data_IF_624230440749
#
_entry.id   IF_624230440749
#
_cell.length_a   1.000
_cell.length_b   1.000
_cell.length_c   1.000
_cell.angle_alpha   90.00
_cell.angle_beta   90.00
_cell.angle_gamma   90.00
#
_symmetry.space_group_name_H-M   'P 1'
#
loop_
_entity.id
_entity.type
_entity.pdbx_description
1 polymer ?
#
# COMPACT_ATOMS: atom_id res chain seq x y z
N UNK A 1 33.50 25.10 14.67
CA UNK A 1 32.67 24.92 15.07
C UNK A 1 31.41 24.78 13.99
N UNK A 2 31.13 23.53 13.10
CA UNK A 2 30.43 22.52 12.56
C UNK A 2 30.05 21.51 12.51
N UNK A 3 28.87 20.92 12.90
CA UNK A 3 28.27 19.97 13.22
C UNK A 3 26.97 20.29 13.45
N UNK A 4 26.32 21.73 13.85
CA UNK A 4 24.87 21.24 13.52
C UNK A 4 24.26 21.01 12.36
N UNK A 5 25.16 20.22 11.61
CA UNK A 5 24.30 20.31 9.98
C UNK A 5 23.61 18.99 10.06
N UNK A 6 22.01 19.38 10.54
CA UNK A 6 20.40 18.64 10.58
C UNK A 6 20.61 17.54 10.31
N UNK A 7 20.78 16.18 11.19
CA UNK A 7 20.30 15.14 10.62
C UNK A 7 18.43 15.49 10.67
N UNK A 8 18.10 15.12 9.06
CA UNK A 8 17.45 16.06 8.42
C UNK A 8 16.69 14.18 9.08
N UNK A 9 15.71 14.36 10.15
CA UNK A 9 15.08 12.72 10.33
C UNK A 9 14.61 12.37 9.34
N UNK A 10 14.65 11.42 8.76
CA UNK A 10 13.63 10.46 8.01
C UNK A 10 12.55 10.29 8.24
N UNK A 11 11.38 11.09 8.32
CA UNK A 11 10.07 10.70 8.66
C UNK A 11 9.62 9.48 7.60
N UNK A 12 9.23 8.73 8.33
CA UNK A 12 8.55 7.27 8.02
C UNK A 12 7.30 7.68 7.94
N UNK A 13 6.74 7.13 7.35
CA UNK A 13 4.83 7.62 7.76
C UNK A 13 4.01 6.01 8.07
N UNK A 14 4.70 5.18 7.89
CA UNK A 14 4.23 3.68 8.26
C UNK A 14 4.64 3.69 9.98
N UNK A 15 5.46 4.51 10.34
CA UNK A 15 5.71 4.51 12.06
C UNK A 15 5.08 5.93 12.41
N UNK A 16 4.43 6.01 12.26
CA UNK A 16 2.71 6.51 12.64
C UNK A 16 1.81 5.67 13.39
N UNK A 17 1.88 5.84 14.85
CA UNK A 17 1.52 5.76 15.23
C UNK A 17 -0.25 5.08 15.27
N UNK A 18 -0.99 5.98 14.92
CA UNK A 18 -2.26 5.70 14.34
C UNK A 18 -2.58 4.62 12.91
N UNK A 19 -1.49 4.93 12.12
CA UNK A 19 -1.67 4.19 11.03
C UNK A 19 -1.23 2.46 11.72
N UNK A 20 0.00 2.81 12.17
CA UNK A 20 0.48 0.89 12.76
C UNK A 20 -1.13 0.49 13.59
N UNK A 21 -1.91 1.08 14.63
CA UNK A 21 -3.00 0.52 15.24
C UNK A 21 -3.83 0.50 13.95
N UNK A 22 -4.14 1.06 13.02
CA UNK A 22 -4.94 0.32 11.86
C UNK A 22 -4.69 -0.70 11.35
N UNK A 23 -3.00 -0.82 11.10
CA UNK A 23 -2.89 -2.26 10.26
C UNK A 23 -2.97 -3.48 11.27
N UNK A 24 -2.56 -3.43 12.63
CA UNK A 24 -2.86 -4.72 13.13
C UNK A 24 -3.69 -4.89 13.41
N UNK A 25 -5.03 -3.54 13.76
CA UNK A 25 -6.92 -4.01 13.99
C UNK A 25 -7.29 -4.89 12.45
N UNK A 26 -6.52 -4.59 11.12
CA UNK A 26 -7.02 -5.17 9.60
C UNK A 26 -6.56 -6.40 10.14
N UNK A 27 -5.44 -6.92 10.52
CA UNK A 27 -4.63 -8.08 10.31
C UNK A 27 -5.34 -8.84 11.54
N UNK A 28 -6.17 -8.29 12.61
CA UNK A 28 -6.39 -9.19 13.49
C UNK A 28 -8.14 -9.61 13.16
N UNK A 29 -8.59 -8.64 12.20
CA UNK A 29 -9.61 -8.79 11.85
C UNK A 29 -10.05 -9.70 10.39
N UNK A 30 -9.26 -9.58 10.21
CA UNK A 30 -9.33 -10.28 8.37
C UNK A 30 -8.17 -10.79 7.73
N UNK A 31 -7.31 -11.91 8.48
CA UNK A 31 -6.32 -12.34 8.63
C UNK A 31 -6.05 -12.78 7.43
N UNK A 32 -6.78 -13.24 6.26
CA UNK A 32 -6.75 -13.81 5.65
C UNK A 32 -7.41 -13.43 4.21
N UNK A 33 -8.00 -12.27 4.37
CA UNK A 33 -9.64 -11.94 3.54
C UNK A 33 -8.64 -10.23 2.99
N UNK A 34 -8.16 -10.50 1.63
CA UNK A 34 -7.11 -9.21 1.15
C UNK A 34 -8.20 -7.72 1.00
N UNK A 35 -9.51 -8.85 0.38
CA UNK A 35 -10.97 -8.05 -0.15
C UNK A 35 -11.44 -7.06 0.88
N UNK A 36 -11.85 -8.06 2.40
CA UNK A 36 -11.92 -7.36 3.77
C UNK A 36 -10.75 -6.21 4.01
N UNK A 37 -9.76 -6.43 4.08
CA UNK A 37 -8.67 -5.69 4.22
C UNK A 37 -8.27 -4.46 3.46
N UNK A 38 -8.36 -4.63 2.46
CA UNK A 38 -8.76 -3.23 1.57
C UNK A 38 -9.77 -2.41 1.58
N UNK A 39 -11.02 -3.05 1.70
CA UNK A 39 -12.60 -2.06 1.90
C UNK A 39 -12.06 -1.72 3.17
N UNK A 40 -11.52 -1.80 4.51
CA UNK A 40 -10.85 -1.46 5.55
C UNK A 40 -10.08 -0.18 5.56
N UNK A 41 -9.78 0.45 4.70
CA UNK A 41 -8.66 0.92 4.32
C UNK A 41 -9.17 2.30 3.34
N UNK A 42 -10.17 1.25 2.37
CA UNK A 42 -10.49 2.41 1.44
C UNK A 42 -11.58 3.37 2.06
N UNK A 43 -12.20 3.06 3.68
CA UNK A 43 -13.17 3.76 4.40
C UNK A 43 -12.30 4.48 5.49
N UNK A 44 -10.96 4.56 5.73
CA UNK A 44 -10.44 5.67 6.00
C UNK A 44 -10.19 7.02 5.95
N UNK A 45 -10.65 8.04 7.18
CA UNK A 45 -10.91 9.05 6.63
C UNK A 45 -9.52 9.80 6.09
N UNK A 46 -8.70 9.83 6.78
CA UNK A 46 -7.42 10.12 6.16
C UNK A 46 -6.57 9.43 4.97
N UNK A 47 -6.95 10.52 4.07
CA UNK A 47 -6.34 9.85 2.55
C UNK A 47 -5.05 9.14 2.21
N UNK A 48 -3.94 9.94 3.41
CA UNK A 48 -2.66 9.05 3.18
C UNK A 48 -2.57 7.64 4.05
N UNK A 49 -2.96 7.66 4.81
CA UNK A 49 -3.58 5.77 5.42
C UNK A 49 -4.34 5.02 4.68
N UNK A 50 -5.58 5.73 3.67
CA UNK A 50 -6.09 4.94 2.48
C UNK A 50 -4.77 4.44 1.56
N UNK A 51 -4.03 5.50 1.14
CA UNK A 51 -3.30 5.42 0.06
C UNK A 51 -1.73 4.27 0.55
N UNK A 52 -1.57 4.70 1.75
CA UNK A 52 -0.24 3.60 2.50
C UNK A 52 -0.73 2.45 2.98
N UNK A 53 -2.04 2.31 3.05
CA UNK A 53 -2.06 1.12 3.96
C UNK A 53 -2.96 -0.08 2.33
N UNK A 54 -3.33 0.40 1.41
CA UNK A 54 -3.54 -0.27 -0.06
C UNK A 54 -2.37 -0.43 -0.77
N UNK A 55 -1.14 0.19 -0.33
CA UNK A 55 -0.26 -0.40 -1.29
C UNK A 55 0.84 -1.40 -0.22
N UNK A 56 0.66 -1.50 1.04
CA UNK A 56 1.03 -2.32 1.93
C UNK A 56 0.91 -3.46 1.87
N UNK A 57 -0.86 -3.21 1.46
CA UNK A 57 -1.39 -4.93 1.51
C UNK A 57 -1.25 -5.40 0.37
N UNK A 58 -1.38 -4.77 -0.85
CA UNK A 58 -1.11 -5.71 -2.17
C UNK A 58 0.05 -5.98 -2.09
N UNK A 59 1.39 -5.26 -1.85
CA UNK A 59 2.81 -5.59 -1.80
C UNK A 59 3.08 -6.79 -0.89
N UNK A 60 2.15 -6.99 -0.08
CA UNK A 60 2.14 -8.08 0.73
C UNK A 60 1.15 -9.49 0.21
N UNK A 61 0.46 -9.40 -0.41
CA UNK A 61 -0.57 -10.17 -1.34
C UNK A 61 0.38 -10.76 -2.25
N UNK A 62 0.97 -9.57 -3.04
CA UNK A 62 1.62 -10.29 -4.33
C UNK A 62 3.15 -11.09 -3.95
N UNK A 63 3.93 -10.53 -2.74
CA UNK A 63 4.60 -11.47 -2.52
C UNK A 63 4.34 -13.04 -1.50
N UNK A 64 2.85 -12.78 -1.21
CA UNK A 64 2.40 -14.35 -0.75
C UNK A 64 2.05 -15.22 -2.51
N UNK A 65 2.16 -14.42 -3.59
CA UNK A 65 1.25 -14.65 -4.80
C UNK A 65 2.68 -14.70 -5.99
N UNK A 66 4.07 -14.95 -6.05
CA UNK A 66 5.04 -14.82 -6.53
C UNK A 66 4.98 -15.83 -7.62
N UNK A 67 5.64 -15.63 -8.65
CA UNK A 67 5.35 -16.50 -9.91
C UNK A 67 4.24 -16.34 -10.82
N UNK A 68 3.41 -15.82 -10.49
CA UNK A 68 2.12 -16.05 -10.76
C UNK A 68 2.60 -15.32 -12.48
N UNK A 69 1.67 -15.08 -13.39
CA UNK A 69 1.66 -14.86 -14.82
C UNK A 69 0.30 -13.74 -14.48
N UNK A 70 -0.16 -12.88 -14.68
CA UNK A 70 -0.95 -12.28 -14.86
C UNK A 70 -0.64 -11.11 -15.80
N UNK A 71 -0.69 -11.29 -17.13
CA UNK A 71 -0.63 -10.05 -18.32
C UNK A 71 1.21 -9.47 -18.06
N UNK A 72 1.84 -9.37 -17.05
CA UNK A 72 3.40 -9.39 -16.12
C UNK A 72 2.86 -10.30 -15.29
N UNK A 73 4.63 -10.56 -14.90
CA UNK A 73 4.65 -11.78 -13.54
C UNK A 73 3.97 -10.59 -12.40
N UNK A 74 3.50 -11.33 -11.36
CA UNK A 74 3.87 -11.25 -10.01
C UNK A 74 4.68 -10.60 -9.03
N UNK A 75 5.86 -11.23 -9.24
CA UNK A 75 6.98 -10.78 -8.85
C UNK A 75 7.84 -9.08 -9.46
N UNK A 76 7.18 -8.75 -10.81
CA UNK A 76 8.05 -7.00 -11.37
C UNK A 76 6.88 -6.28 -10.62
N UNK A 77 5.37 -7.06 -10.55
CA UNK A 77 4.07 -6.30 -9.44
C UNK A 77 4.62 -5.87 -8.36
N UNK A 78 5.04 -7.10 -7.80
CA UNK A 78 5.75 -6.48 -5.68
C UNK A 78 6.68 -5.59 -6.29
N UNK A 79 7.94 -5.62 -6.78
CA UNK A 79 8.59 -4.79 -6.92
C UNK A 79 8.24 -3.61 -7.45
N UNK A 80 7.42 -3.33 -8.11
CA UNK A 80 6.69 -1.98 -8.04
C UNK A 80 5.72 -1.41 -6.94
N UNK A 81 5.18 -2.67 -6.64
CA UNK A 81 4.42 -1.84 -5.29
C UNK A 81 5.42 -1.69 -4.06
N UNK A 82 6.66 -2.22 -3.92
CA UNK A 82 7.34 -2.04 -2.50
C UNK A 82 8.15 -0.45 -3.36
N UNK A 83 8.55 -0.26 -4.74
CA UNK A 83 8.94 1.04 -4.76
C UNK A 83 8.24 2.25 -4.37
N UNK A 84 6.88 1.95 -5.02
CA UNK A 84 5.64 2.79 -4.51
C UNK A 84 5.54 3.25 -2.83
N UNK A 85 5.51 1.77 -2.29
CA UNK A 85 5.82 1.99 -1.08
C UNK A 85 6.96 2.88 -0.29
N UNK A 86 7.93 2.63 -0.68
CA UNK A 86 9.32 3.69 0.03
C UNK A 86 8.78 5.02 -0.27
N UNK A 87 8.15 5.23 -2.08
CA UNK A 87 7.89 6.79 -2.01
C UNK A 87 6.99 7.36 -0.87
N UNK A 88 5.68 6.41 -0.83
CA UNK A 88 4.69 6.83 -0.09
C UNK A 88 5.14 7.23 1.74
N UNK A 89 5.85 6.34 1.92
CA UNK A 89 6.64 6.51 3.08
C UNK A 89 7.17 7.92 3.41
N UNK A 90 7.88 8.62 1.97
CA UNK A 90 9.16 9.42 2.17
C UNK A 90 8.24 10.93 1.91
N UNK A 91 6.78 10.42 1.13
CA UNK A 91 6.33 11.78 0.74
C UNK A 91 6.07 13.13 1.64
N UNK A 92 6.23 14.17 1.22
CA UNK A 92 5.71 15.54 2.21
C UNK A 92 4.51 15.28 2.39
N UNK A 93 4.48 15.64 4.26
CA UNK A 93 3.42 15.92 4.77
C UNK A 93 2.57 16.78 4.66
N UNK A 94 3.05 17.92 3.99
CA UNK A 94 2.14 19.03 3.37
C UNK A 94 2.45 19.43 1.48
N UNK A 95 1.84 18.00 1.22
CA UNK A 95 1.70 17.94 -0.14
C UNK A 95 0.37 18.88 -0.53
N UNK A 96 -0.02 19.35 -1.39
CA UNK A 96 -1.31 20.13 -1.84
C UNK A 96 -2.43 19.02 -1.46
N UNK A 97 -3.20 19.96 -1.54
CA UNK A 97 -4.86 19.31 -0.64
C UNK A 97 -5.00 17.95 -1.61
N UNK A 98 -5.67 17.09 -1.75
CA UNK A 98 -6.35 16.29 -2.69
C UNK A 98 -5.40 15.56 -3.27
N UNK A 99 -3.75 15.17 -3.49
CA UNK A 99 -2.54 15.22 -3.82
C UNK A 99 -2.83 13.59 -3.36
N UNK A 100 -3.07 12.95 -2.28
CA UNK A 100 -3.22 11.95 -1.69
C UNK A 100 -4.44 10.72 -2.60
N UNK A 101 -5.40 11.50 -2.03
CA UNK A 101 -6.72 11.31 -2.98
C UNK A 101 -6.10 11.13 -4.30
N UNK A 102 -6.37 11.68 -5.28
CA UNK A 102 -5.81 11.55 -6.67
C UNK A 102 -5.04 10.64 -6.63
N UNK A 103 -4.05 9.86 -6.34
CA UNK A 103 -3.01 8.94 -6.11
C UNK A 103 -3.98 7.63 -5.64
N UNK A 104 -4.67 8.04 -4.85
CA UNK A 104 -5.19 6.42 -4.23
C UNK A 104 -6.29 6.26 -5.45
N UNK A 105 -7.18 7.29 -5.49
CA UNK A 105 -8.33 6.62 -6.61
C UNK A 105 -7.62 6.17 -7.57
N UNK A 106 -6.37 6.73 -8.31
CA UNK A 106 -5.73 6.01 -9.13
C UNK A 106 -5.08 4.28 -9.38
N UNK A 107 -4.60 4.63 -7.62
CA UNK A 107 -3.59 3.02 -7.53
C UNK A 107 -5.49 1.92 -7.20
N UNK A 108 -6.14 2.28 -6.76
CA UNK A 108 -7.40 2.12 -6.21
C UNK A 108 -8.23 0.85 -7.51
N UNK A 109 -8.00 1.39 -8.62
CA UNK A 109 -8.21 1.08 -10.07
C UNK A 109 -6.89 0.07 -10.66
N UNK A 110 -5.99 0.32 -10.00
CA UNK A 110 -5.05 -0.82 -10.85
C UNK A 110 -5.26 -2.07 -9.92
N UNK A 111 -5.00 -1.63 -8.59
CA UNK A 111 -5.41 -3.09 -7.66
C UNK A 111 -6.54 -3.85 -7.79
N UNK A 112 -7.58 -3.02 -7.37
CA UNK A 112 -8.98 -3.95 -8.22
C UNK A 112 -8.64 -4.68 -9.58
N UNK A 113 -7.92 -4.32 -10.26
CA UNK A 113 -7.50 -4.77 -11.99
C UNK A 113 -6.69 -6.32 -11.44
N UNK A 114 -5.42 -5.92 -10.92
CA UNK A 114 -4.93 -7.07 -10.57
C UNK A 114 -5.59 -7.95 -10.01
N UNK A 115 -5.89 -7.95 -8.99
CA UNK A 115 -6.61 -8.91 -8.38
C UNK A 115 -7.99 -9.78 -8.83
N UNK A 116 -8.27 -8.85 -9.78
CA UNK A 116 -9.44 -9.73 -10.50
C UNK A 116 -8.62 -10.64 -11.68
N UNK A 117 -7.45 -10.65 -12.07
CA UNK A 117 -6.44 -11.39 -13.12
C UNK A 117 -5.79 -12.38 -11.94
N UNK A 118 -5.26 -12.43 -10.94
CA UNK A 118 -4.82 -13.47 -9.54
C UNK A 118 -5.86 -13.86 -9.81
N UNK A 119 -6.75 -13.59 -9.18
CA UNK A 119 -7.78 -14.43 -8.85
C UNK A 119 -8.93 -15.72 -9.98
N UNK A 120 -8.64 -15.15 -10.91
CA UNK A 120 -8.89 -16.05 -12.08
C UNK A 120 -7.68 -16.61 -12.82
N UNK A 121 -6.60 -16.82 -12.45
CA UNK A 121 -5.59 -17.91 -12.75
C UNK A 121 -5.86 -18.60 -11.85
N UNK A 122 -5.92 -18.41 -10.44
CA UNK A 122 -5.85 -19.54 -9.40
C UNK A 122 -7.23 -20.59 -9.07
N UNK A 123 -8.61 -20.10 -10.45
CA UNK A 123 -9.15 -20.94 -10.79
C UNK A 123 -9.55 -21.43 -11.99
N UNK A 124 -8.54 -21.96 -12.20
CA UNK A 124 -8.38 -22.88 -13.96
C UNK A 124 -9.77 -23.75 -14.01
N UNK A 125 -10.55 -23.67 -14.94
CA UNK A 125 -12.09 -24.56 -14.91
C UNK A 125 -11.13 -25.49 -16.23
#
# INVERSE_FOLDING_TARGET
MLSKFFKKEIIRHDENKEFMNLWCEVQEKYPEDIEKQLEFFRKQENAQFRLLGEITLMQGYLANNLHQKIDTSTNDLEFLFRSLLDLARHAQKNLPDGVHDYNFYNLDLVVNNILKKVDKEKSPG
#
